data_IF_384307294667
#
_entry.id   IF_384307294667
#
_cell.length_a   1.000
_cell.length_b   1.000
_cell.length_c   1.000
_cell.angle_alpha   90.00
_cell.angle_beta   90.00
_cell.angle_gamma   90.00
#
_symmetry.space_group_name_H-M   'P 1'
#
loop_
_entity.id
_entity.type
_entity.pdbx_description
1 polymer ?
#
# COMPACT_ATOMS: atom_id res chain seq x y z
N UNK A 1 48.52 -30.17 -10.02
CA UNK A 1 48.88 -29.65 -8.47
C UNK A 1 50.44 -29.78 -9.08
N UNK A 2 50.87 -29.35 -9.50
CA UNK A 2 52.81 -28.85 -9.73
C UNK A 2 53.03 -28.13 -10.61
N UNK A 3 52.52 -27.43 -12.15
CA UNK A 3 52.44 -27.11 -12.98
C UNK A 3 52.12 -25.34 -12.98
N UNK A 4 50.72 -25.23 -11.66
CA UNK A 4 50.31 -24.03 -11.83
C UNK A 4 50.76 -23.30 -10.67
N UNK A 5 52.46 -23.68 -9.77
CA UNK A 5 53.09 -23.18 -8.97
C UNK A 5 54.58 -22.87 -8.90
N UNK A 6 54.51 -22.89 -10.24
CA UNK A 6 55.75 -22.12 -11.14
C UNK A 6 55.89 -20.79 -12.25
N UNK A 7 54.54 -20.70 -12.35
CA UNK A 7 54.04 -19.57 -13.34
C UNK A 7 53.86 -18.27 -12.36
N UNK A 8 53.45 -18.65 -11.07
CA UNK A 8 52.78 -17.27 -10.21
C UNK A 8 54.49 -16.67 -9.70
N UNK A 9 55.68 -17.05 -9.77
CA UNK A 9 56.85 -17.29 -9.03
C UNK A 9 57.54 -15.97 -10.04
N UNK A 10 57.47 -15.91 -11.70
CA UNK A 10 58.34 -15.30 -12.94
C UNK A 10 57.78 -14.20 -12.90
N UNK A 11 56.72 -13.72 -12.60
CA UNK A 11 55.63 -12.55 -12.88
C UNK A 11 55.80 -11.17 -12.25
N UNK A 12 56.06 -11.40 -10.99
CA UNK A 12 56.41 -10.75 -9.44
C UNK A 12 57.89 -9.73 -9.45
N UNK A 13 58.65 -10.13 -10.28
CA UNK A 13 60.28 -9.52 -10.74
C UNK A 13 60.01 -8.45 -11.56
N UNK A 14 59.16 -8.39 -12.36
CA UNK A 14 59.59 -6.61 -13.12
C UNK A 14 58.62 -5.29 -12.95
N UNK A 15 59.17 -5.25 -11.77
CA UNK A 15 58.13 -4.14 -11.15
C UNK A 15 59.41 -2.90 -10.20
N UNK A 16 60.47 -2.56 -10.97
CA UNK A 16 61.18 -1.92 -10.30
C UNK A 16 62.10 -1.33 -11.39
N UNK A 17 62.56 0.13 -11.21
CA UNK A 17 63.61 0.73 -12.34
C UNK A 17 63.11 1.04 -13.57
N UNK A 18 62.46 2.69 -13.51
CA UNK A 18 63.74 3.90 -13.43
C UNK A 18 64.00 3.92 -15.29
N UNK A 19 63.28 5.51 -15.69
CA UNK A 19 63.70 6.44 -15.49
C UNK A 19 64.10 7.34 -16.70
N UNK A 20 64.01 8.34 -17.41
CA UNK A 20 64.36 9.50 -18.56
C UNK A 20 64.27 9.16 -19.49
N UNK A 21 63.96 10.17 -20.66
CA UNK A 21 64.43 11.32 -21.79
C UNK A 21 64.87 10.85 -22.64
N UNK A 22 64.77 12.33 -23.74
CA UNK A 22 64.30 13.03 -24.41
C UNK A 22 64.42 13.55 -26.19
N UNK A 23 63.90 14.47 -26.51
CA UNK A 23 63.88 15.49 -28.05
C UNK A 23 63.88 14.80 -29.11
N UNK A 24 63.17 15.55 -30.45
CA UNK A 24 62.36 16.42 -30.55
C UNK A 24 62.01 17.23 -31.65
N UNK A 25 61.02 17.99 -31.71
CA UNK A 25 60.72 18.87 -32.51
C UNK A 25 60.11 18.82 -34.09
N UNK A 26 58.95 19.16 -34.72
CA UNK A 26 58.75 21.00 -35.36
C UNK A 26 57.63 20.75 -35.63
N UNK A 27 56.87 22.49 -34.79
CA UNK A 27 55.56 23.07 -35.26
C UNK A 27 55.66 23.56 -37.24
N UNK A 28 54.04 23.45 -36.54
CA UNK A 28 53.93 25.30 -37.40
C UNK A 28 52.37 25.10 -37.74
N UNK A 29 51.74 25.64 -36.82
CA UNK A 29 50.51 26.26 -36.74
C UNK A 29 49.34 26.93 -38.24
N UNK A 30 47.58 26.90 -37.22
CA UNK A 30 47.09 27.68 -37.80
C UNK A 30 46.03 27.73 -36.18
N UNK A 31 46.08 29.54 -36.39
CA UNK A 31 45.19 29.65 -34.81
C UNK A 31 43.86 29.98 -35.46
N UNK A 32 42.61 30.35 -34.20
CA UNK A 32 41.56 31.25 -34.06
C UNK A 32 40.28 30.79 -34.63
N UNK A 33 38.88 31.50 -33.75
CA UNK A 33 38.58 30.84 -32.44
C UNK A 33 37.45 30.56 -32.88
N UNK A 34 37.03 29.64 -31.53
CA UNK A 34 35.48 28.96 -31.62
C UNK A 34 34.70 29.91 -30.98
N UNK A 35 33.59 30.54 -31.71
CA UNK A 35 32.57 31.16 -31.22
C UNK A 35 31.37 30.23 -31.37
N UNK A 36 31.35 29.78 -30.04
CA UNK A 36 29.82 28.53 -29.93
C UNK A 36 28.33 30.04 -30.46
N UNK A 37 28.18 29.85 -31.42
CA UNK A 37 26.77 29.85 -31.39
C UNK A 37 25.64 29.21 -31.02
N UNK A 38 24.75 29.97 -30.03
CA UNK A 38 23.32 29.13 -29.29
C UNK A 38 22.70 27.99 -30.21
N UNK A 39 22.60 27.19 -30.81
CA UNK A 39 21.61 26.14 -31.53
C UNK A 39 20.36 26.15 -29.98
N UNK A 40 19.46 27.10 -30.55
CA UNK A 40 18.58 26.20 -29.16
C UNK A 40 17.38 24.71 -29.68
N UNK A 41 18.08 24.12 -29.41
CA UNK A 41 17.59 22.51 -29.53
C UNK A 41 16.19 22.56 -28.50
N UNK A 42 15.36 22.09 -29.67
CA UNK A 42 13.77 22.09 -29.55
C UNK A 42 13.58 20.45 -28.56
N UNK A 43 12.48 20.97 -27.64
CA UNK A 43 12.00 20.40 -26.74
C UNK A 43 11.73 18.77 -27.27
N UNK A 44 12.47 17.98 -26.93
CA UNK A 44 12.01 16.40 -27.55
C UNK A 44 10.73 15.94 -27.41
N UNK A 45 9.76 15.61 -28.15
CA UNK A 45 8.22 15.59 -27.59
C UNK A 45 8.61 14.02 -26.80
N UNK A 46 7.62 14.07 -25.98
CA UNK A 46 6.52 12.91 -25.32
C UNK A 46 7.09 12.00 -25.10
N UNK A 47 8.10 11.74 -23.74
CA UNK A 47 7.50 10.47 -23.15
C UNK A 47 5.89 10.46 -22.33
N UNK A 48 4.76 11.03 -22.80
CA UNK A 48 3.57 10.37 -22.35
C UNK A 48 2.57 9.69 -22.48
N UNK A 49 3.61 8.33 -21.69
CA UNK A 49 3.12 7.34 -21.43
C UNK A 49 2.07 7.40 -20.28
N UNK A 50 1.19 7.82 -20.05
CA UNK A 50 -0.21 7.37 -19.47
C UNK A 50 -0.31 5.92 -19.18
N UNK A 51 0.50 5.61 -18.37
CA UNK A 51 0.53 4.09 -18.45
C UNK A 51 -0.38 3.10 -17.48
N UNK A 52 -2.01 3.20 -17.76
CA UNK A 52 -2.63 2.59 -16.76
C UNK A 52 -2.65 1.25 -16.16
N UNK A 53 -1.46 0.49 -16.89
CA UNK A 53 -0.96 -0.70 -16.93
C UNK A 53 0.52 -0.56 -16.32
N UNK A 54 0.87 -1.07 -15.36
CA UNK A 54 2.77 -0.66 -15.37
C UNK A 54 3.19 -2.26 -14.73
N UNK A 55 4.27 -2.67 -15.19
CA UNK A 55 4.57 -4.00 -14.74
C UNK A 55 5.89 -3.66 -13.41
N UNK A 56 5.26 -3.45 -12.10
CA UNK A 56 6.42 -3.14 -10.92
C UNK A 56 7.01 -4.93 -10.72
N UNK A 57 8.10 -4.88 -10.68
CA UNK A 57 8.96 -6.02 -10.48
C UNK A 57 8.44 -7.31 -11.54
N UNK A 58 8.07 -6.92 -12.63
CA UNK A 58 7.41 -8.00 -13.58
C UNK A 58 6.07 -8.37 -13.56
N UNK A 59 5.50 -7.92 -12.48
CA UNK A 59 4.13 -8.37 -12.18
C UNK A 59 3.13 -7.50 -12.05
N UNK A 60 2.13 -7.75 -12.93
CA UNK A 60 0.51 -7.13 -13.66
C UNK A 60 0.33 -6.45 -12.07
N UNK A 61 0.35 -4.91 -12.63
CA UNK A 61 -0.47 -3.87 -11.65
C UNK A 61 -1.53 -2.83 -12.39
N UNK A 62 -2.62 -2.73 -11.88
CA UNK A 62 -3.31 -1.47 -12.46
C UNK A 62 -3.40 -0.95 -11.46
N UNK A 63 -3.37 0.42 -11.66
CA UNK A 63 -3.82 1.91 -11.01
C UNK A 63 -5.02 2.16 -11.84
N UNK A 64 -5.77 1.66 -12.32
CA UNK A 64 -7.00 2.49 -12.47
C UNK A 64 -8.21 1.07 -12.85
N UNK A 65 -9.10 1.65 -12.76
CA UNK A 65 -10.82 0.43 -12.73
C UNK A 65 -10.69 -0.13 -14.37
N UNK A 66 -10.90 0.77 -15.21
CA UNK A 66 -10.59 0.49 -17.02
C UNK A 66 -9.68 -0.57 -17.32
N UNK A 67 -8.42 -0.53 -16.19
CA UNK A 67 -7.33 -1.09 -16.95
C UNK A 67 -6.61 -2.52 -16.43
N UNK A 68 -7.65 -2.78 -14.93
CA UNK A 68 -7.63 -3.66 -14.05
C UNK A 68 -7.99 -5.07 -14.60
N UNK A 69 -8.69 -5.38 -15.72
CA UNK A 69 -9.00 -6.82 -16.60
C UNK A 69 -10.23 -7.28 -15.60
N UNK A 70 -11.00 -8.39 -16.62
CA UNK A 70 -11.85 -9.24 -16.01
C UNK A 70 -11.90 -9.83 -14.71
N UNK A 71 -10.60 -9.85 -14.23
CA UNK A 71 -10.79 -10.47 -12.24
C UNK A 71 -11.44 -9.16 -11.57
N UNK A 72 -10.59 -8.37 -12.16
CA UNK A 72 -11.14 -6.72 -11.08
C UNK A 72 -12.66 -6.76 -11.37
N UNK A 73 -13.49 -6.85 -12.05
CA UNK A 73 -14.80 -6.94 -12.33
C UNK A 73 -15.68 -7.67 -11.23
N UNK A 74 -15.04 -8.80 -10.92
CA UNK A 74 -15.70 -10.36 -10.30
C UNK A 74 -15.25 -9.67 -8.78
N UNK A 75 -14.61 -9.18 -8.61
CA UNK A 75 -13.68 -8.71 -7.18
C UNK A 75 -14.42 -7.39 -6.62
N UNK A 76 -14.73 -8.04 -4.94
CA UNK A 76 -15.56 -7.12 -4.66
C UNK A 76 -16.18 -7.51 -3.26
N UNK A 77 -17.43 -6.57 -2.77
CA UNK A 77 -18.11 -7.11 -1.65
C UNK A 77 -19.84 -7.39 -2.24
N UNK A 78 -20.16 -8.18 -2.20
CA UNK A 78 -21.26 -8.78 -2.18
C UNK A 78 -22.62 -9.16 -0.85
N UNK A 79 -23.21 -8.59 -1.02
CA UNK A 79 -24.77 -8.68 0.02
C UNK A 79 -25.56 -9.25 -0.41
N UNK A 80 -26.84 -10.04 0.55
CA UNK A 80 -27.73 -10.72 0.24
C UNK A 80 -28.41 -11.63 1.27
N UNK A 81 -28.92 -12.81 1.02
CA UNK A 81 -29.46 -13.73 1.92
C UNK A 81 -29.06 -15.38 1.27
N UNK A 82 -28.93 -16.49 2.80
CA UNK A 82 -29.03 -17.30 2.70
C UNK A 82 -30.56 -17.30 3.11
N UNK A 83 -31.27 -18.60 2.09
CA UNK A 83 -32.82 -19.07 2.86
C UNK A 83 -32.57 -20.61 2.82
N UNK A 84 -32.87 -21.05 3.89
CA UNK A 84 -33.57 -22.30 4.11
C UNK A 84 -34.72 -22.45 3.63
N UNK A 85 -35.09 -24.32 3.09
CA UNK A 85 -36.51 -24.35 2.75
C UNK A 85 -37.25 -24.35 4.02
N UNK A 86 -38.41 -23.07 3.46
CA UNK A 86 -39.66 -22.65 4.37
C UNK A 86 -38.95 -21.76 5.70
N UNK A 87 -37.85 -21.56 5.70
CA UNK A 87 -37.50 -20.38 6.40
C UNK A 87 -37.39 -19.23 6.13
N UNK A 88 -37.05 -17.72 7.42
CA UNK A 88 -36.70 -16.96 6.52
C UNK A 88 -35.42 -16.54 6.33
N UNK A 89 -35.62 -15.68 5.48
CA UNK A 89 -34.10 -15.39 4.13
C UNK A 89 -32.81 -14.73 6.05
N UNK A 90 -31.94 -15.11 5.91
CA UNK A 90 -31.21 -15.06 6.93
C UNK A 90 -30.01 -13.68 6.06
N UNK A 91 -29.45 -12.57 6.64
CA UNK A 91 -28.38 -11.80 6.15
C UNK A 91 -27.35 -12.51 5.98
N UNK A 92 -26.52 -11.93 4.44
CA UNK A 92 -25.87 -12.77 4.50
C UNK A 92 -24.80 -12.25 3.73
N UNK A 93 -23.48 -12.08 3.45
CA UNK A 93 -22.61 -11.34 2.27
C UNK A 93 -21.32 -12.20 2.03
N UNK A 94 -20.50 -11.72 1.13
CA UNK A 94 -19.43 -12.24 0.27
C UNK A 94 -18.53 -11.49 0.26
N UNK A 95 -16.94 -11.54 0.55
CA UNK A 95 -15.68 -10.83 0.00
C UNK A 95 -14.84 -11.50 -1.39
N UNK A 96 -15.34 -11.05 -2.28
CA UNK A 96 -14.56 -11.95 -3.91
C UNK A 96 -13.42 -11.34 -4.13
N UNK A 97 -12.42 -12.16 -3.80
CA UNK A 97 -11.07 -11.50 -3.98
C UNK A 97 -10.41 -12.49 -5.34
N UNK A 98 -9.73 -11.86 -5.90
CA UNK A 98 -9.10 -11.78 -7.09
C UNK A 98 -7.27 -12.29 -7.31
N UNK A 99 -7.40 -13.55 -7.36
CA UNK A 99 -5.86 -14.47 -6.98
C UNK A 99 -4.90 -14.42 -8.15
N UNK A 100 -5.73 -14.08 -9.56
CA UNK A 100 -5.14 -14.05 -10.77
C UNK A 100 -5.24 -14.98 -11.49
N UNK A 101 -5.24 -14.93 -13.06
CA UNK A 101 -5.42 -15.52 -13.99
C UNK A 101 -6.91 -16.06 -13.92
N UNK A 102 -8.09 -15.56 -13.41
CA UNK A 102 -9.15 -15.69 -13.29
C UNK A 102 -9.23 -16.43 -12.25
N UNK A 103 -8.51 -16.79 -11.29
CA UNK A 103 -9.00 -17.84 -10.25
C UNK A 103 -8.96 -16.82 -8.90
N UNK A 104 -10.24 -16.81 -8.11
CA UNK A 104 -10.90 -16.46 -7.23
C UNK A 104 -10.75 -17.26 -5.69
N UNK A 105 -10.51 -16.22 -4.81
CA UNK A 105 -11.18 -17.38 -3.35
C UNK A 105 -12.28 -16.23 -2.82
N UNK A 106 -13.79 -16.73 -2.30
CA UNK A 106 -14.17 -15.84 -1.68
C UNK A 106 -14.65 -16.08 -0.39
N UNK A 107 -14.70 -15.49 0.99
CA UNK A 107 -15.10 -15.52 2.05
C UNK A 107 -16.72 -15.45 2.35
N UNK A 108 -17.29 -16.11 2.25
CA UNK A 108 -18.63 -15.94 3.31
C UNK A 108 -19.14 -15.77 4.63
N UNK A 109 -20.09 -14.94 4.20
CA UNK A 109 -20.19 -14.21 6.15
C UNK A 109 -21.21 -14.20 6.12
N UNK A 110 -21.95 -14.58 7.26
CA UNK A 110 -23.31 -14.25 8.27
C UNK A 110 -23.61 -13.21 8.44
N UNK A 111 -24.69 -12.44 8.80
CA UNK A 111 -24.88 -10.89 9.19
C UNK A 111 -24.60 -10.17 8.52
N UNK A 112 -23.43 -10.35 7.22
CA UNK A 112 -23.20 -9.35 6.51
C UNK A 112 -21.71 -9.14 6.36
N UNK A 113 -21.08 -7.93 5.96
CA UNK A 113 -19.56 -7.43 5.84
C UNK A 113 -18.83 -6.89 6.94
N UNK A 114 -17.55 -6.94 7.24
CA UNK A 114 -17.13 -6.49 8.05
C UNK A 114 -17.49 -4.89 8.53
N UNK A 115 -17.61 -4.49 9.66
CA UNK A 115 -18.37 -3.03 10.03
C UNK A 115 -19.99 -3.12 10.01
N UNK A 116 -20.75 -4.29 8.96
CA UNK A 116 -21.76 -4.02 8.59
C UNK A 116 -23.01 -4.96 8.89
N UNK A 117 -22.66 -6.15 10.18
CA UNK A 117 -23.53 -6.86 10.57
C UNK A 117 -22.61 -8.37 11.08
N UNK A 118 -21.37 -8.78 9.94
CA UNK A 118 -20.70 -9.51 10.44
C UNK A 118 -20.27 -9.60 11.68
N UNK A 119 -20.07 -10.60 12.73
CA UNK A 119 -19.72 -11.51 14.08
C UNK A 119 -18.10 -10.96 14.12
N UNK A 120 -17.61 -10.60 12.79
CA UNK A 120 -15.43 -10.74 13.00
C UNK A 120 -15.13 -11.99 13.13
N UNK A 121 -15.85 -13.15 12.97
CA UNK A 121 -14.92 -14.75 13.27
C UNK A 121 -15.82 -15.74 12.68
N UNK A 122 -17.23 -16.00 12.53
CA UNK A 122 -17.78 -16.53 11.26
C UNK A 122 -17.52 -16.86 10.10
N UNK A 123 -16.93 -17.87 9.05
CA UNK A 123 -16.52 -17.75 8.14
C UNK A 123 -16.61 -18.25 7.12
N UNK A 124 -16.71 -19.23 5.83
CA UNK A 124 -16.41 -19.93 5.03
C UNK A 124 -16.09 -19.82 4.11
N UNK A 125 -14.89 -20.03 3.34
CA UNK A 125 -13.82 -19.94 2.02
C UNK A 125 -14.07 -21.05 0.84
N UNK A 126 -14.81 -20.52 -0.04
CA UNK A 126 -14.86 -21.15 -1.75
C UNK A 126 -14.26 -20.32 -1.98
N UNK A 127 -13.35 -21.60 -3.37
CA UNK A 127 -12.90 -20.89 -4.07
C UNK A 127 -12.78 -21.97 -5.53
N UNK A 128 -12.02 -21.22 -6.78
CA UNK A 128 -12.21 -22.00 -7.84
C UNK A 128 -11.63 -20.72 -8.94
N UNK A 129 -12.44 -20.77 -9.97
CA UNK A 129 -12.10 -20.07 -11.11
C UNK A 129 -13.10 -19.56 -12.28
N UNK A 130 -12.49 -18.73 -13.41
CA UNK A 130 -13.09 -18.14 -14.37
C UNK A 130 -13.36 -19.65 -15.52
N UNK A 131 -13.64 -20.02 -15.78
CA UNK A 131 -13.83 -21.09 -17.44
C UNK A 131 -14.85 -21.06 -18.43
N UNK A 132 -14.45 -20.46 -19.52
CA UNK A 132 -15.57 -19.46 -20.45
C UNK A 132 -16.02 -18.20 -19.60
N UNK A 133 -17.44 -18.85 -19.88
CA UNK A 133 -17.94 -17.22 -19.03
C UNK A 133 -18.39 -17.15 -17.90
N UNK A 134 -18.32 -18.34 -17.34
CA UNK A 134 -19.02 -18.94 -16.15
C UNK A 134 -17.57 -18.92 -14.79
N UNK A 135 -17.92 -18.22 -13.84
CA UNK A 135 -17.14 -18.56 -12.46
C UNK A 135 -17.41 -19.25 -11.59
N UNK A 136 -16.95 -20.55 -10.78
CA UNK A 136 -17.33 -21.48 -9.83
C UNK A 136 -16.78 -21.46 -9.10
N UNK A 137 -16.97 -21.26 -7.76
CA UNK A 137 -16.33 -21.64 -6.56
C UNK A 137 -16.65 -22.53 -5.71
N UNK A 138 -16.27 -23.38 -5.11
CA UNK A 138 -16.52 -24.46 -4.24
C UNK A 138 -15.58 -24.44 -2.94
N UNK A 139 -15.99 -25.07 -1.56
CA UNK A 139 -15.40 -25.48 -0.59
C UNK A 139 -14.20 -26.62 -1.13
N UNK A 140 -13.09 -26.79 0.28
CA UNK A 140 -12.32 -27.38 -0.64
C UNK A 140 -12.61 -28.85 -0.63
N UNK A 141 -13.18 -29.08 0.99
CA UNK A 141 -13.46 -30.80 0.90
C UNK A 141 -14.88 -30.84 -0.32
N UNK A 142 -15.14 -30.23 -0.87
CA UNK A 142 -17.03 -30.29 -1.74
C UNK A 142 -17.72 -30.01 -0.60
N UNK A 143 -17.88 -30.14 0.07
CA UNK A 143 -18.72 -30.52 1.26
C UNK A 143 -19.71 -29.09 2.05
N UNK A 144 -19.11 -28.38 1.71
CA UNK A 144 -20.15 -26.81 2.09
C UNK A 144 -20.89 -26.07 1.29
N UNK A 145 -19.84 -25.05 0.64
CA UNK A 145 -20.55 -24.23 -0.11
C UNK A 145 -20.62 -24.47 -1.53
N UNK A 146 -21.54 -24.20 -3.23
CA UNK A 146 -21.04 -23.80 -4.19
C UNK A 146 -21.53 -22.87 -4.69
N UNK A 147 -21.04 -21.95 -5.24
CA UNK A 147 -21.26 -20.62 -5.65
C UNK A 147 -20.89 -20.30 -7.10
N UNK A 148 -21.79 -19.86 -7.91
CA UNK A 148 -21.63 -18.98 -9.19
C UNK A 148 -21.59 -17.91 -9.27
N UNK A 149 -20.80 -17.25 -10.05
CA UNK A 149 -20.56 -15.83 -9.74
C UNK A 149 -20.88 -15.27 -11.32
N UNK A 150 -21.94 -14.20 -11.50
CA UNK A 150 -22.37 -13.81 -12.69
C UNK A 150 -22.48 -12.37 -12.96
N UNK A 151 -21.08 -11.63 -13.31
CA UNK A 151 -20.78 -10.19 -13.33
C UNK A 151 -21.14 -9.67 -11.80
N UNK A 152 -22.35 -9.04 -11.38
CA UNK A 152 -22.81 -8.40 -10.36
C UNK A 152 -23.45 -9.01 -9.29
N UNK A 153 -23.45 -10.77 -9.88
CA UNK A 153 -24.67 -11.11 -9.19
C UNK A 153 -23.94 -12.76 -8.85
N UNK A 154 -24.08 -13.12 -7.29
CA UNK A 154 -24.02 -14.50 -6.79
C UNK A 154 -24.76 -15.13 -6.52
N UNK A 155 -25.35 -16.77 -7.11
CA UNK A 155 -26.22 -17.24 -6.41
C UNK A 155 -25.00 -18.90 -6.17
N UNK A 156 -25.99 -19.42 -5.14
CA UNK A 156 -25.66 -20.95 -5.01
C UNK A 156 -26.67 -21.35 -3.55
N UNK A 157 -25.74 -22.44 -3.48
CA UNK A 157 -26.35 -23.07 -2.11
C UNK A 157 -25.44 -23.56 -1.29
N UNK A 158 -25.66 -24.04 -0.04
CA UNK A 158 -25.29 -25.23 0.83
C UNK A 158 -25.16 -26.49 0.59
N UNK A 159 -24.55 -27.12 1.05
CA UNK A 159 -24.43 -28.83 0.84
C UNK A 159 -26.29 -29.42 1.37
N UNK A 160 -26.76 -28.42 2.12
CA UNK A 160 -28.42 -28.61 2.65
C UNK A 160 -29.08 -28.46 1.39
N UNK A 161 -28.68 -27.51 0.67
CA UNK A 161 -29.83 -26.85 -0.71
C UNK A 161 -30.17 -25.59 0.11
N UNK A 162 -29.94 -25.03 1.00
CA UNK A 162 -30.02 -23.81 1.53
C UNK A 162 -29.52 -22.75 0.10
N UNK A 163 -30.35 -22.05 -0.19
CA UNK A 163 -30.15 -20.99 -1.29
C UNK A 163 -29.48 -19.69 -1.04
N UNK A 164 -28.65 -19.10 -1.53
CA UNK A 164 -27.25 -17.98 -1.47
C UNK A 164 -27.71 -17.25 -2.89
N UNK A 165 -28.22 -15.94 -2.77
CA UNK A 165 -28.42 -14.97 -3.33
C UNK A 165 -27.69 -14.12 -2.77
N UNK A 166 -26.49 -13.35 -3.66
CA UNK A 166 -25.62 -12.04 -3.59
C UNK A 166 -25.97 -10.76 -4.34
N UNK A 167 -25.97 -9.71 -3.97
CA UNK A 167 -25.41 -8.26 -5.26
C UNK A 167 -24.43 -8.03 -4.79
N UNK A 168 -23.64 -7.83 -5.67
CA UNK A 168 -22.37 -6.50 -6.12
C UNK A 168 -22.97 -5.59 -5.01
N UNK A 169 -21.78 -5.19 -4.42
CA UNK A 169 -22.21 -3.39 -3.56
C UNK A 169 -20.66 -2.72 -3.83
N UNK A 170 -20.46 -1.58 -4.44
CA UNK A 170 -19.41 -0.66 -3.71
C UNK A 170 -19.64 0.31 -2.34
N UNK A 171 -18.95 -0.34 -1.35
CA UNK A 171 -18.84 0.92 -0.11
C UNK A 171 -17.65 1.90 -0.53
N UNK A 172 -18.38 3.41 0.05
CA UNK A 172 -16.99 4.26 -0.14
C UNK A 172 -17.41 4.48 1.33
N UNK A 173 -16.18 5.24 1.50
CA UNK A 173 -15.85 5.94 3.12
C UNK A 173 -16.70 7.17 3.25
N UNK A 174 -16.98 7.40 4.23
CA UNK A 174 -18.16 8.84 5.19
C UNK A 174 -16.98 10.14 4.73
N UNK A 175 -15.70 9.65 4.95
CA UNK A 175 -14.87 11.20 5.13
C UNK A 175 -14.01 11.09 3.99
N UNK A 176 -14.63 10.61 2.78
CA UNK A 176 -13.51 10.55 1.10
C UNK A 176 -14.45 12.07 1.27
N UNK A 177 -13.07 12.83 0.69
CA UNK A 177 -13.10 14.21 0.27
C UNK A 177 -14.01 15.12 0.80
N UNK A 178 -13.71 15.24 2.55
CA UNK A 178 -13.52 15.83 4.02
C UNK A 178 -12.75 16.74 3.69
N UNK A 179 -13.46 18.00 3.37
CA UNK A 179 -12.59 19.15 3.48
C UNK A 179 -11.77 19.41 4.85
N UNK A 180 -10.71 20.03 4.58
CA UNK A 180 -9.98 20.63 5.57
C UNK A 180 -10.41 21.38 6.64
N UNK A 181 -11.12 21.21 7.97
CA UNK A 181 -11.70 22.26 8.75
C UNK A 181 -10.92 23.78 8.85
N UNK A 182 -11.62 24.69 9.21
CA UNK A 182 -10.88 25.55 9.69
C UNK A 182 -9.51 25.91 10.42
N UNK A 183 -8.37 26.10 10.03
CA UNK A 183 -7.46 26.03 11.02
C UNK A 183 -6.51 24.81 10.74
N UNK A 184 -7.44 24.34 9.90
CA UNK A 184 -5.67 22.65 10.00
C UNK A 184 -4.78 23.39 8.71
N UNK A 185 -3.81 22.67 9.06
CA UNK A 185 -2.88 22.32 8.21
C UNK A 185 -2.65 21.69 6.81
N UNK A 186 -3.16 21.95 5.49
CA UNK A 186 -3.29 21.45 4.31
C UNK A 186 -1.68 21.11 3.90
N UNK A 187 -1.42 19.13 3.95
CA UNK A 187 -0.13 18.98 3.64
C UNK A 187 -0.16 18.82 2.33
N UNK A 188 -1.43 18.27 1.64
CA UNK A 188 -1.28 18.12 0.35
C UNK A 188 -3.01 17.72 0.08
N UNK A 189 -3.23 18.57 -1.24
CA UNK A 189 -4.43 18.45 -1.85
C UNK A 189 -4.11 18.98 -3.26
N UNK A 190 -3.23 17.79 -4.25
CA UNK A 190 -2.71 17.91 -5.42
C UNK A 190 -2.54 19.00 -6.23
N UNK A 191 -1.92 20.04 -5.43
CA UNK A 191 -2.07 21.74 -6.14
C UNK A 191 0.17 21.23 -6.09
N UNK A 192 0.65 21.19 -5.00
CA UNK A 192 2.17 20.83 -4.98
C UNK A 192 2.64 20.19 -3.48
N UNK A 193 3.90 20.25 -3.59
CA UNK A 193 4.56 19.31 -2.75
C UNK A 193 5.32 19.96 -1.54
N UNK A 194 5.25 21.57 -1.45
CA UNK A 194 6.03 22.11 -0.53
C UNK A 194 6.27 21.82 0.83
N UNK A 195 4.80 21.22 1.51
CA UNK A 195 4.88 20.57 2.75
C UNK A 195 6.34 19.34 3.01
N UNK A 196 6.72 18.70 2.22
CA UNK A 196 6.99 17.84 1.72
C UNK A 196 8.45 17.63 1.43
N UNK A 197 9.57 16.66 1.66
CA UNK A 197 10.70 16.40 1.47
C UNK A 197 10.47 15.01 0.76
N UNK A 198 11.51 14.67 -0.74
CA UNK A 198 11.27 13.69 -1.07
C UNK A 198 9.70 13.45 -1.71
N UNK A 199 8.56 14.10 -2.01
CA UNK A 199 7.76 13.86 -2.24
C UNK A 199 7.82 13.76 -3.85
N UNK A 200 6.95 13.11 -4.04
CA UNK A 200 6.71 12.77 -5.77
C UNK A 200 4.92 12.86 -5.81
N UNK A 201 4.63 13.40 -7.36
CA UNK A 201 3.38 13.66 -7.92
C UNK A 201 3.35 13.50 -9.09
N UNK A 202 2.20 12.19 -9.36
CA UNK A 202 1.98 11.73 -10.71
C UNK A 202 0.95 12.72 -11.61
N UNK A 203 0.95 12.19 -12.88
CA UNK A 203 0.07 13.01 -13.65
C UNK A 203 -1.54 13.80 -13.21
N UNK A 204 -2.29 12.47 -12.08
CA UNK A 204 -3.12 12.37 -11.92
C UNK A 204 -3.23 13.67 -10.61
N UNK A 205 -2.00 13.90 -10.23
CA UNK A 205 -1.86 14.99 -9.11
C UNK A 205 -1.98 14.11 -7.91
N UNK A 206 -1.38 13.23 -7.75
CA UNK A 206 -1.61 12.19 -6.53
C UNK A 206 -0.72 12.29 -5.98
N UNK A 207 -0.25 12.04 -4.46
CA UNK A 207 0.95 11.73 -3.91
C UNK A 207 1.67 10.57 -3.84
N UNK A 208 2.93 9.84 -4.23
CA UNK A 208 3.03 8.74 -4.51
C UNK A 208 4.18 8.53 -3.25
N UNK A 209 3.66 7.15 -2.55
CA UNK A 209 4.59 6.71 -1.57
C UNK A 209 6.06 6.75 -1.42
N UNK A 210 5.56 5.92 -3.04
CA UNK A 210 7.50 5.63 -3.54
C UNK A 210 8.12 6.93 -4.18
N UNK A 211 9.41 6.81 -4.05
CA UNK A 211 10.21 7.75 -4.45
C UNK A 211 11.00 7.70 -6.04
N UNK A 212 11.57 6.48 -6.21
CA UNK A 212 11.74 6.08 -7.52
C UNK A 212 11.42 4.39 -7.74
N UNK A 213 10.55 4.20 -8.91
CA UNK A 213 10.68 2.86 -8.96
C UNK A 213 11.63 2.04 -9.37
N UNK A 214 13.01 2.88 -9.61
CA UNK A 214 14.02 2.01 -9.89
C UNK A 214 14.92 1.68 -8.92
N UNK A 215 14.71 2.54 -7.44
CA UNK A 215 15.60 2.43 -6.69
C UNK A 215 14.95 1.46 -5.16
N UNK A 216 15.37 0.66 -5.01
CA UNK A 216 14.57 -0.66 -3.82
C UNK A 216 15.44 0.36 -2.39
N UNK A 217 14.88 1.24 -1.87
CA UNK A 217 15.09 2.12 -0.65
C UNK A 217 13.87 1.77 0.15
N UNK A 218 13.59 0.58 0.90
CA UNK A 218 12.61 -0.09 1.67
C UNK A 218 12.88 0.89 2.64
N UNK A 219 11.63 1.57 3.13
CA UNK A 219 11.53 2.15 4.66
C UNK A 219 11.56 4.01 4.36
N UNK A 220 12.08 4.44 3.14
CA UNK A 220 12.52 6.10 3.04
C UNK A 220 11.10 6.18 1.73
N UNK A 221 10.27 7.11 2.29
CA UNK A 221 9.21 7.80 1.26
C UNK A 221 9.02 8.89 1.53
N UNK A 222 8.03 10.27 1.29
CA UNK A 222 7.58 11.19 1.48
C UNK A 222 7.86 11.86 3.01
N UNK A 223 8.47 12.59 3.36
CA UNK A 223 8.33 13.26 4.65
C UNK A 223 7.93 14.44 4.96
N UNK A 224 7.24 15.13 5.98
CA UNK A 224 6.83 16.45 6.05
C UNK A 224 8.08 17.20 6.35
N UNK A 225 8.15 18.51 6.42
CA UNK A 225 9.11 19.36 6.33
C UNK A 225 9.30 19.81 7.83
N UNK A 226 7.78 19.60 8.43
CA UNK A 226 7.72 20.21 9.84
C UNK A 226 7.65 18.94 10.49
N UNK A 227 7.59 18.69 11.71
CA UNK A 227 7.24 17.91 13.20
C UNK A 227 6.08 18.31 13.64
N UNK A 228 5.46 17.04 14.23
CA UNK A 228 4.48 17.36 14.94
C UNK A 228 4.46 16.71 16.30
N UNK A 229 3.75 17.25 17.53
CA UNK A 229 3.49 16.41 18.17
C UNK A 229 2.12 15.61 18.47
N UNK A 230 1.08 16.22 19.47
CA UNK A 230 -0.49 15.96 19.10
C UNK A 230 -0.93 16.52 18.10
N UNK A 231 -2.24 15.76 17.55
CA UNK A 231 -2.63 15.88 16.18
C UNK A 231 -3.97 15.58 16.01
N UNK A 232 -4.95 15.77 15.10
CA UNK A 232 -5.67 14.89 14.66
C UNK A 232 -5.30 15.05 12.86
N UNK A 233 -5.30 13.87 12.27
CA UNK A 233 -4.91 13.71 11.05
C UNK A 233 -6.07 12.90 10.04
N UNK A 234 -6.05 13.84 9.01
CA UNK A 234 -6.75 13.15 7.89
C UNK A 234 -6.14 12.69 6.66
N UNK A 235 -5.83 11.43 6.12
CA UNK A 235 -5.36 10.83 4.89
C UNK A 235 -6.16 10.09 3.85
N UNK A 236 -6.48 10.64 2.62
CA UNK A 236 -6.63 9.62 1.87
C UNK A 236 -5.60 8.67 1.06
N UNK A 237 -5.61 7.49 1.14
CA UNK A 237 -4.61 6.66 0.07
C UNK A 237 -5.95 5.11 -0.27
N UNK A 238 -5.17 5.10 -2.07
CA UNK A 238 -5.79 3.99 -3.09
C UNK A 238 -4.43 3.02 -3.04
N UNK A 239 -5.18 2.06 -2.91
CA UNK A 239 -4.14 0.50 -3.13
C UNK A 239 -4.07 0.07 -4.44
N UNK A 240 -3.44 0.06 -5.73
CA UNK A 240 -3.33 -0.58 -6.58
C UNK A 240 -3.51 -1.90 -7.06
N UNK A 241 -4.30 -2.33 -7.90
CA UNK A 241 -4.57 -3.71 -7.77
C UNK A 241 -3.70 -4.60 -8.29
N UNK A 242 -3.16 -5.42 -7.35
CA UNK A 242 -2.24 -6.66 -7.74
C UNK A 242 -2.49 -7.74 -7.18
N UNK A 243 -3.50 -8.98 -8.09
CA UNK A 243 -4.22 -10.22 -7.92
C UNK A 243 -3.03 -11.09 -7.13
N UNK A 244 -1.99 -10.89 -8.69
CA UNK A 244 -0.82 -11.91 -7.60
C UNK A 244 0.05 -11.73 -6.69
N UNK A 245 0.15 -10.63 -6.49
CA UNK A 245 0.93 -10.58 -4.83
C UNK A 245 0.34 -11.30 -3.56
N UNK A 246 0.90 -11.22 -2.81
CA UNK A 246 0.70 -11.93 -1.55
C UNK A 246 1.15 -11.42 -0.38
N UNK A 247 0.66 -11.10 0.84
CA UNK A 247 1.09 -10.64 2.15
C UNK A 247 1.23 -9.36 2.15
N UNK A 248 2.90 -9.12 2.69
CA UNK A 248 3.28 -7.73 2.81
C UNK A 248 3.88 -7.10 1.09
N UNK A 249 3.87 -8.24 0.65
CA UNK A 249 3.76 -7.68 -1.31
C UNK A 249 2.65 -7.13 -1.70
N UNK A 250 1.42 -6.97 -1.04
CA UNK A 250 0.66 -6.97 -1.74
C UNK A 250 0.25 -5.33 -1.02
N UNK A 251 0.53 -4.18 -2.23
CA UNK A 251 0.00 -3.07 -2.01
C UNK A 251 0.75 -2.37 -1.00
N UNK A 252 1.87 -2.55 -0.07
CA UNK A 252 2.53 -2.04 1.07
C UNK A 252 2.67 -0.67 0.93
N UNK A 253 2.11 -0.02 2.20
CA UNK A 253 2.98 1.17 2.44
C UNK A 253 2.38 1.38 4.13
N UNK A 254 2.66 2.92 5.25
CA UNK A 254 2.71 3.10 5.84
C UNK A 254 2.13 4.37 6.45
N UNK A 255 1.27 4.58 6.83
CA UNK A 255 1.57 6.58 7.48
C UNK A 255 1.98 6.08 8.97
N UNK A 256 3.19 6.76 9.07
CA UNK A 256 3.89 6.99 9.73
C UNK A 256 3.90 7.89 10.75
N UNK A 257 3.70 8.04 12.02
CA UNK A 257 3.13 9.37 13.14
C UNK A 257 4.39 9.27 13.77
N UNK A 258 5.01 10.56 13.58
CA UNK A 258 6.17 11.06 14.08
C UNK A 258 7.68 10.70 13.29
N UNK A 259 7.51 9.29 12.49
CA UNK A 259 8.38 8.69 11.81
C UNK A 259 8.75 7.27 13.04
N UNK A 260 7.43 7.36 13.87
CA UNK A 260 8.00 6.41 14.83
C UNK A 260 6.77 5.26 15.23
N UNK A 261 5.60 5.70 14.79
CA UNK A 261 4.17 4.80 14.54
C UNK A 261 3.79 4.60 13.34
N UNK A 262 4.21 3.65 12.80
CA UNK A 262 3.45 3.25 11.64
C UNK A 262 2.17 2.81 11.81
N UNK A 263 1.15 2.83 11.10
CA UNK A 263 -0.05 2.83 10.72
C UNK A 263 -0.15 2.30 9.46
N UNK A 264 -0.33 0.58 9.40
CA UNK A 264 -0.48 -0.50 8.02
C UNK A 264 -1.15 0.10 7.34
N UNK A 265 -0.61 0.22 5.95
CA UNK A 265 -1.26 0.43 4.57
C UNK A 265 -1.08 -0.77 3.83
N UNK A 266 -1.93 -1.15 3.51
CA UNK A 266 -1.91 -2.92 2.76
C UNK A 266 -2.96 -3.13 2.16
N UNK A 267 -3.08 -3.89 1.23
CA UNK A 267 -4.34 -4.97 0.81
C UNK A 267 -4.57 -5.85 1.20
N UNK A 268 -5.87 -6.05 2.17
CA UNK A 268 -5.93 -6.80 3.29
C UNK A 268 -7.39 -7.05 2.85
N UNK A 269 -7.45 -6.86 1.53
CA UNK A 269 -9.27 -7.03 1.70
C UNK A 269 -9.72 -8.62 1.33
N UNK A 270 -10.33 -8.67 2.29
CA UNK A 270 -10.80 -10.34 2.30
C UNK A 270 -9.36 -11.27 2.95
N UNK A 271 -8.28 -11.02 2.56
CA UNK A 271 -7.13 -12.04 3.10
C UNK A 271 -6.93 -11.63 4.86
N UNK A 272 -7.37 -10.76 5.57
CA UNK A 272 -7.19 -10.48 6.70
C UNK A 272 -8.86 -10.77 7.47
N UNK A 273 -9.54 -11.23 7.25
CA UNK A 273 -10.59 -11.95 8.12
C UNK A 273 -10.61 -12.17 8.93
N UNK A 274 -10.78 -12.04 10.09
CA UNK A 274 -10.62 -12.90 11.73
C UNK A 274 -9.64 -13.10 11.79
N UNK A 275 -7.90 -12.95 11.06
CA UNK A 275 -6.76 -13.18 11.42
C UNK A 275 -6.22 -11.90 12.38
N UNK A 276 -5.82 -12.07 13.45
CA UNK A 276 -4.95 -11.38 14.32
C UNK A 276 -3.35 -11.70 14.14
N UNK A 277 -2.95 -11.23 13.37
CA UNK A 277 -1.62 -11.22 13.42
C UNK A 277 -0.79 -10.42 14.76
N UNK A 278 0.28 -10.69 14.96
CA UNK A 278 1.16 -10.28 15.99
C UNK A 278 1.59 -9.56 15.02
N UNK A 279 2.33 -10.14 14.23
CA UNK A 279 3.34 -9.15 12.92
C UNK A 279 3.10 -8.30 12.83
N UNK A 280 1.60 -7.68 12.86
CA UNK A 280 1.01 -6.08 12.14
C UNK A 280 0.87 -6.12 10.53
N UNK A 281 0.14 -7.54 10.25
CA UNK A 281 0.25 -7.51 8.57
C UNK A 281 -1.19 -7.55 8.20
N UNK A 282 -2.35 -6.34 8.84
CA UNK A 282 -3.56 -5.99 8.55
C UNK A 282 -3.57 -4.66 8.20
N UNK A 283 -4.16 -3.83 7.43
CA UNK A 283 -4.82 -2.44 6.99
C UNK A 283 -5.50 -2.09 8.54
N UNK A 284 -4.60 -0.85 8.51
CA UNK A 284 -5.10 0.03 10.13
C UNK A 284 -4.63 -0.66 11.61
N UNK A 285 -3.81 -1.49 11.41
CA UNK A 285 -2.60 -1.86 12.62
C UNK A 285 -1.74 -0.90 13.26
N UNK A 286 -1.65 -0.98 14.31
CA UNK A 286 -0.23 0.05 14.52
C UNK A 286 0.96 -1.00 14.60
N UNK A 287 2.08 -1.25 13.24
CA UNK A 287 2.49 -2.16 12.76
C UNK A 287 3.85 -2.83 13.67
N UNK A 288 3.23 -4.16 13.87
CA UNK A 288 3.82 -5.47 15.32
C UNK A 288 3.78 -4.33 16.70
N UNK A 289 2.43 -3.94 16.80
CA UNK A 289 1.78 -3.28 18.64
C UNK A 289 0.30 -3.61 18.70
N UNK A 290 -0.37 -3.65 17.35
CA UNK A 290 -1.62 -4.08 17.97
C UNK A 290 -2.27 -3.79 16.85
N UNK A 291 -2.92 -5.38 16.34
CA UNK A 291 -4.07 -5.70 15.51
C UNK A 291 -4.93 -4.96 15.66
N UNK A 292 -5.72 -4.50 14.27
CA UNK A 292 -6.82 -4.04 14.07
C UNK A 292 -7.93 -4.42 14.59
N UNK A 293 -9.38 -3.64 14.98
CA UNK A 293 -9.92 -4.48 16.00
C UNK A 293 -10.83 -5.29 15.01
N UNK A 294 -11.26 -4.70 13.66
CA UNK A 294 -11.57 -4.92 12.31
C UNK A 294 -10.82 -4.92 11.44
N UNK A 295 -10.80 -5.39 9.98
CA UNK A 295 -10.41 -5.16 8.71
C UNK A 295 -11.10 -4.86 8.26
N UNK A 296 -11.33 -3.32 8.29
CA UNK A 296 -12.26 -2.61 7.26
C UNK A 296 -11.59 -2.28 5.96
N UNK A 297 -10.53 -2.53 5.81
CA UNK A 297 -10.12 -2.62 3.99
C UNK A 297 -11.01 -2.78 2.68
N UNK A 298 -11.13 -1.99 1.71
CA UNK A 298 -12.01 -2.24 0.85
C UNK A 298 -11.14 -2.18 -0.36
N UNK A 299 -11.75 -2.94 -1.57
CA UNK A 299 -11.40 -3.42 -2.41
C UNK A 299 -10.29 -2.56 -2.85
N UNK A 300 -8.99 -3.28 -3.75
CA UNK A 300 -8.04 -2.27 -4.15
C UNK A 300 -8.78 -1.19 -5.32
N UNK A 301 -8.33 -0.08 -5.91
CA UNK A 301 -8.40 1.04 -6.27
C UNK A 301 -9.85 1.71 -5.81
N UNK A 302 -10.24 1.47 -4.59
CA UNK A 302 -11.21 2.93 -3.50
C UNK A 302 -10.53 3.36 -2.87
N UNK A 303 -10.66 4.17 -2.83
CA UNK A 303 -10.32 5.43 -1.68
C UNK A 303 -10.20 4.94 -0.89
N UNK A 304 -9.41 5.37 0.24
CA UNK A 304 -9.47 4.29 1.47
C UNK A 304 -9.23 5.95 2.56
N UNK A 305 -9.93 5.78 4.04
CA UNK A 305 -9.55 7.35 4.44
C UNK A 305 -8.83 6.65 5.85
N UNK A 306 -7.88 7.30 6.12
CA UNK A 306 -7.46 7.17 7.81
C UNK A 306 -8.25 9.00 8.35
N UNK A 307 -8.80 8.36 9.70
CA UNK A 307 -8.80 10.00 10.40
C UNK A 307 -8.37 9.76 11.62
N UNK A 308 -7.17 10.23 12.71
CA UNK A 308 -6.41 9.56 13.51
C UNK A 308 -6.45 10.68 14.36
N UNK A 309 -6.71 10.61 15.71
CA UNK A 309 -6.32 10.95 17.04
C UNK A 309 -5.38 10.22 17.68
N UNK A 310 -3.82 11.32 17.43
CA UNK A 310 -2.80 10.80 17.79
C UNK A 310 -2.35 11.61 19.04
N UNK A 311 -1.83 10.93 20.28
CA UNK A 311 -1.09 11.86 21.70
C UNK A 311 0.10 11.09 21.25
N UNK A 312 1.23 11.69 21.01
CA UNK A 312 2.74 11.94 21.56
C UNK A 312 3.13 10.70 22.67
N UNK A 313 3.93 9.96 22.45
CA UNK A 313 4.37 9.86 24.14
C UNK A 313 5.11 11.50 24.91
N UNK A 314 5.10 10.87 26.45
CA UNK A 314 5.43 11.98 27.03
C UNK A 314 6.70 11.66 27.79
N UNK A 315 7.94 12.76 27.52
CA UNK A 315 9.03 12.75 28.28
C UNK A 315 9.29 13.87 29.60
N UNK A 316 9.61 13.30 30.41
CA UNK A 316 10.11 14.11 31.73
C UNK A 316 11.75 15.64 31.09
N UNK A 317 11.88 16.38 31.79
CA UNK A 317 12.65 17.31 31.60
C UNK A 317 14.20 16.50 31.93
N UNK A 318 14.29 15.23 31.91
CA UNK A 318 15.81 14.46 31.97
C UNK A 318 15.78 14.03 30.50
N UNK A 319 15.04 14.11 29.98
CA UNK A 319 14.08 12.49 28.68
C UNK A 319 13.92 11.61 29.00
N UNK A 320 13.67 11.23 29.88
CA UNK A 320 13.13 10.25 30.22
C UNK A 320 11.77 9.87 29.96
N UNK A 321 11.16 8.64 29.28
CA UNK A 321 10.12 8.72 29.41
C UNK A 321 9.07 8.44 30.06
N UNK A 322 7.89 9.20 30.51
CA UNK A 322 6.94 9.13 31.49
C UNK A 322 5.50 8.31 31.33
N UNK A 323 4.94 8.12 29.91
CA UNK A 323 3.99 8.02 28.92
C UNK A 323 4.31 7.54 27.80
N UNK A 324 3.64 6.83 27.31
CA UNK A 324 3.24 6.23 26.33
C UNK A 324 2.33 7.03 24.84
N UNK A 325 2.67 6.36 23.79
CA UNK A 325 1.76 7.50 23.11
C UNK A 325 0.22 6.71 22.64
N UNK A 326 -0.31 7.19 22.31
CA UNK A 326 -1.97 6.82 22.38
C UNK A 326 -2.33 7.04 20.66
N UNK A 327 -3.02 6.41 20.50
CA UNK A 327 -4.11 6.68 19.03
C UNK A 327 -5.38 5.90 18.86
N UNK A 328 -6.40 7.06 18.60
CA UNK A 328 -7.75 6.09 18.25
C UNK A 328 -7.77 6.44 16.37
N UNK A 329 -7.71 5.24 16.04
CA UNK A 329 -8.02 5.40 14.46
C UNK A 329 -9.60 4.66 13.64
N UNK A 330 -9.96 5.63 13.16
CA UNK A 330 -10.93 4.96 12.07
C UNK A 330 -10.32 4.81 10.32
N UNK A 331 -10.58 3.77 10.33
CA UNK A 331 -10.46 3.22 8.75
C UNK A 331 -11.68 3.49 7.72
N UNK A 332 -11.81 4.08 6.95
CA UNK A 332 -13.32 4.07 6.24
C UNK A 332 -14.16 4.44 7.12
N UNK A 333 -13.99 5.22 8.35
CA UNK A 333 -15.41 5.77 9.21
C UNK A 333 -15.38 4.98 10.40
N UNK A 334 -14.63 3.73 10.43
CA UNK A 334 -14.94 2.51 11.20
C UNK A 334 -13.81 2.50 12.42
N UNK A 335 -14.51 2.63 13.86
CA UNK A 335 -12.99 2.39 14.51
C UNK A 335 -12.13 1.13 14.88
N UNK A 336 -10.97 1.24 14.39
CA UNK A 336 -10.24 0.29 14.26
C UNK A 336 -9.15 0.10 15.56
N UNK A 337 -9.09 1.30 15.78
CA UNK A 337 -7.98 1.04 16.80
C UNK A 337 -8.35 2.21 18.31
N UNK A 338 -8.59 1.72 19.30
CA UNK A 338 -9.65 2.74 20.08
C UNK A 338 -9.00 3.33 21.26
N UNK A 339 -8.27 4.30 21.64
CA UNK A 339 -7.41 4.98 22.24
C UNK A 339 -6.26 4.17 22.52
N UNK A 340 -5.91 3.11 21.86
CA UNK A 340 -4.47 2.63 21.69
C UNK A 340 -3.25 2.78 22.03
N UNK A 341 -2.65 2.40 23.65
CA UNK A 341 -1.94 2.54 23.81
C UNK A 341 -0.56 1.87 22.81
N UNK A 342 0.45 2.87 22.31
CA UNK A 342 2.10 2.17 21.51
C UNK A 342 3.23 2.65 22.68
N UNK A 343 3.09 1.31 22.92
CA UNK A 343 4.89 0.77 23.75
C UNK A 343 5.75 0.71 22.24
N UNK A 344 6.51 2.17 22.61
CA UNK A 344 7.73 2.00 21.68
C UNK A 344 7.41 2.27 20.20
N UNK A 345 8.71 2.53 19.60
CA UNK A 345 8.07 2.93 18.52
C UNK A 345 7.95 1.41 18.02
N UNK A 346 7.02 1.62 16.23
CA UNK A 346 6.93 0.44 15.64
C UNK A 346 8.39 -0.02 15.02
N UNK A 347 8.59 -1.19 14.35
CA UNK A 347 9.27 -2.09 13.94
C UNK A 347 10.15 -1.31 12.50
N UNK A 348 11.46 -1.10 12.65
CA UNK A 348 12.26 -0.03 11.62
C UNK A 348 11.89 1.61 11.68
N UNK A 349 11.14 1.40 12.30
CA UNK A 349 10.79 2.78 12.68
C UNK A 349 12.00 3.80 13.64
N UNK A 350 11.92 5.42 13.43
CA UNK A 350 12.61 5.88 14.18
C UNK A 350 12.32 5.79 15.76
N UNK A 351 13.33 5.82 16.44
CA UNK A 351 13.14 5.80 18.33
C UNK A 351 12.29 6.91 18.76
N UNK A 352 11.76 7.13 20.12
CA UNK A 352 10.44 7.69 20.41
C UNK A 352 11.89 8.89 21.04
N UNK A 353 11.10 10.17 20.76
CA UNK A 353 12.09 10.86 21.82
C UNK A 353 11.32 12.52 22.28
N UNK A 354 11.73 13.28 22.43
CA UNK A 354 10.87 14.21 23.49
C UNK A 354 10.31 15.61 21.94
N UNK A 355 11.30 15.19 21.13
CA UNK A 355 10.50 16.10 20.12
C UNK A 355 9.67 15.89 19.15
N UNK A 356 9.20 16.94 18.69
CA UNK A 356 8.23 16.78 17.33
C UNK A 356 8.43 16.08 16.47
N UNK A 357 8.02 14.90 15.58
CA UNK A 357 8.52 14.00 14.28
C UNK A 357 7.47 14.51 12.86
N UNK A 358 8.17 14.46 12.13
CA UNK A 358 7.29 14.31 11.10
C UNK A 358 6.39 12.89 10.85
N UNK A 359 5.62 13.63 9.47
CA UNK A 359 5.00 12.49 8.89
C UNK A 359 5.71 11.93 8.15
N UNK A 360 5.61 10.37 7.76
CA UNK A 360 6.07 10.03 6.81
C UNK A 360 5.03 8.72 5.98
N UNK A 361 5.01 8.36 4.47
CA UNK A 361 4.44 7.58 3.62
C UNK A 361 5.57 6.79 3.73
N UNK A 362 4.75 5.94 3.75
CA UNK A 362 6.46 4.71 3.85
C UNK A 362 6.56 4.02 2.20
N UNK A 363 7.65 4.31 1.68
CA UNK A 363 7.85 4.03 0.20
C UNK A 363 8.36 1.85 0.70
N UNK A 364 7.48 1.19 -0.12
CA UNK A 364 7.46 -0.33 0.33
C UNK A 364 7.72 -0.89 -1.11
N UNK A 365 8.45 -0.11 -2.00
CA UNK A 365 8.24 -0.77 -3.45
C UNK A 365 7.01 -0.90 -3.78
N UNK A 366 6.07 -0.33 -3.65
CA UNK A 366 4.48 -0.50 -4.16
C UNK A 366 3.82 0.57 -4.85
N UNK A 367 3.10 1.25 -5.81
CA UNK A 367 2.55 2.41 -6.23
C UNK A 367 1.43 2.74 -5.94
N UNK A 368 1.86 2.94 -3.64
CA UNK A 368 0.53 3.39 -3.27
C UNK A 368 0.50 5.04 -3.17
N UNK A 369 -1.06 5.13 -3.38
CA UNK A 369 -1.00 7.01 -3.57
C UNK A 369 -2.01 7.43 -3.24
N UNK A 370 -1.56 8.47 -2.51
CA UNK A 370 -2.26 9.47 -1.19
C UNK A 370 -2.61 10.82 -1.48
N UNK A 371 -3.82 11.22 -1.47
CA UNK A 371 -4.50 12.58 -1.52
C UNK A 371 -5.32 13.21 -0.19
N UNK A 372 -5.81 14.52 -0.26
CA UNK A 372 -6.57 15.00 0.48
C UNK A 372 -5.65 14.64 2.22
N UNK A 373 -4.93 15.13 2.42
CA UNK A 373 -4.04 15.19 3.45
C UNK A 373 -3.71 16.32 4.35
N UNK A 374 -4.45 16.41 5.41
CA UNK A 374 -4.66 17.87 6.51
C UNK A 374 -4.52 17.06 7.63
N UNK A 375 -4.00 18.29 8.57
CA UNK A 375 -3.90 17.82 10.00
C UNK A 375 -4.00 19.01 11.10
N UNK A 376 -4.87 19.20 12.15
CA UNK A 376 -4.79 20.05 13.26
C UNK A 376 -3.85 19.53 14.31
N UNK A 377 -3.14 20.91 14.62
CA UNK A 377 -2.58 20.18 15.78
C UNK A 377 -3.12 20.15 17.11
N UNK A 378 -2.94 19.87 18.30
CA UNK A 378 -3.46 19.86 19.72
C UNK A 378 -2.47 20.53 20.46
#
# INVERSE_FOLDING_TARGET
>A
MLAMQQEEAQQKLLYSISIISLVGLIMLYSLWPLTAARAATTPNPQNSTSASTVKYNGEFVALEPETAGPDFKLQGEYVGTLTAMGSTPQKFAAQVVAIGSGAFRAYLLPGGLPGAGWDGTSKWVVQGRTEGDKTTLQSYDGKGYSITINGDSITGQTAKGEKLELNKIVRESPTVGAPPPTGALVLFNGTDLTQWRQGRMDERKLLAAMLNPQVKRIGAGPLTKKGFKDFFLHVEFRLPFKPLARSQGRSNSGVCLQNRYEIQVLDTFGSGLGIKTAEGDVCGDIFAKAPAQVNMCLPPLSWQTYDIDFQAARFDKTGKKIKNARATIKLNGVVVQNNQEINGSTHLMQPESPQDGPLMLQDHGSPVFFRNIWLVPK
#
